data_IF_021875124269
#
_entry.id   IF_021875124269
#
_cell.length_a   1.000
_cell.length_b   1.000
_cell.length_c   1.000
_cell.angle_alpha   90.00
_cell.angle_beta   90.00
_cell.angle_gamma   90.00
#
_symmetry.space_group_name_H-M   'P 1'
#
loop_
_entity.id
_entity.type
_entity.pdbx_description
1 polymer ?
#
# COMPACT_ATOMS: atom_id res chain seq x y z
N UNK A 1 -28.44 -0.09 -11.34
CA UNK A 1 -28.14 0.10 -9.90
C UNK A 1 -27.94 2.02 -9.76
N UNK A 2 -28.02 2.43 -8.81
CA UNK A 2 -27.75 3.70 -7.95
C UNK A 2 -26.56 4.03 -7.87
N UNK A 3 -25.71 5.18 -8.54
CA UNK A 3 -24.43 5.13 -8.18
C UNK A 3 -24.20 5.14 -6.57
N UNK A 4 -25.16 6.05 -6.00
CA UNK A 4 -24.67 5.96 -4.19
C UNK A 4 -24.84 4.36 -4.35
N UNK A 5 -25.04 3.91 -4.27
CA UNK A 5 -25.74 2.08 -4.03
C UNK A 5 -23.98 1.38 -4.73
N UNK A 6 -23.76 1.72 -5.56
CA UNK A 6 -22.52 1.24 -6.08
C UNK A 6 -21.40 1.61 -5.14
N UNK A 7 -21.13 3.18 -5.23
CA UNK A 7 -20.16 3.62 -4.34
C UNK A 7 -19.99 3.10 -2.26
N UNK A 8 -21.33 2.99 -2.00
CA UNK A 8 -21.81 2.31 -0.91
C UNK A 8 -21.12 0.99 -0.83
N UNK A 9 -21.03 0.05 -1.85
CA UNK A 9 -20.66 -1.67 -1.59
C UNK A 9 -18.93 -1.60 -2.01
N UNK A 10 -19.10 -0.59 -3.08
CA UNK A 10 -16.92 -0.45 -3.26
C UNK A 10 -16.70 -0.14 -1.97
N UNK A 11 -16.88 1.07 -1.34
CA UNK A 11 -15.92 1.65 0.22
C UNK A 11 -16.49 0.68 1.34
N UNK A 12 -17.50 -0.13 1.01
CA UNK A 12 -18.05 -1.20 1.98
C UNK A 12 -17.19 -2.73 1.90
N UNK A 13 -16.90 -3.09 0.81
CA UNK A 13 -16.16 -4.04 0.32
C UNK A 13 -14.55 -4.10 0.33
N UNK A 14 -14.24 -2.94 -0.29
CA UNK A 14 -13.05 -2.72 -0.42
C UNK A 14 -12.13 -1.71 -0.13
N UNK A 15 -12.24 -1.55 1.19
CA UNK A 15 -12.08 -0.45 1.86
C UNK A 15 -10.23 -0.30 1.97
N UNK A 16 -9.68 -1.93 2.03
CA UNK A 16 -8.36 -2.13 2.31
C UNK A 16 -7.48 -1.60 0.98
N UNK A 17 -7.77 -1.86 -0.04
CA UNK A 17 -7.28 -1.31 -1.36
C UNK A 17 -7.77 0.06 -1.47
N UNK A 18 -8.91 0.77 -1.46
CA UNK A 18 -9.14 2.33 -1.00
C UNK A 18 -8.12 3.07 -0.26
N UNK A 19 -8.16 2.56 0.74
CA UNK A 19 -6.37 2.67 1.88
C UNK A 19 -5.84 3.10 1.11
N UNK A 20 -4.80 1.69 0.45
CA UNK A 20 -3.84 1.49 0.27
C UNK A 20 -3.27 2.41 -0.84
N UNK A 21 -5.02 2.73 -2.03
CA UNK A 21 -4.98 3.60 -2.92
C UNK A 21 -4.44 4.82 -3.21
N UNK A 22 -5.12 5.62 -1.89
CA UNK A 22 -5.01 6.91 -1.22
C UNK A 22 -3.14 7.17 -0.63
N UNK A 23 -2.79 6.32 -0.46
CA UNK A 23 -1.09 6.67 -0.35
C UNK A 23 -0.67 6.36 -1.21
N UNK A 24 -0.91 5.76 -2.67
CA UNK A 24 -0.41 5.47 -4.11
C UNK A 24 -0.64 6.82 -4.42
N UNK A 25 -1.79 7.48 -4.54
CA UNK A 25 -2.10 8.52 -4.87
C UNK A 25 -1.21 9.51 -4.48
N UNK A 26 -1.35 9.67 -3.29
CA UNK A 26 -0.72 10.90 -2.60
C UNK A 26 1.10 10.73 -2.35
N UNK A 27 1.45 9.72 -2.83
CA UNK A 27 2.59 9.51 -3.21
C UNK A 27 3.05 9.89 -4.30
N UNK A 28 2.45 9.50 -5.16
CA UNK A 28 2.81 10.13 -6.60
C UNK A 28 2.69 11.10 -7.26
N UNK A 29 1.79 12.40 -6.62
CA UNK A 29 1.48 13.30 -6.07
C UNK A 29 2.97 14.18 -5.46
N UNK A 30 2.88 13.61 -4.80
CA UNK A 30 4.49 14.31 -4.01
C UNK A 30 5.93 14.14 -5.15
N UNK A 31 5.54 13.07 -5.53
CA UNK A 31 6.61 12.57 -6.75
C UNK A 31 6.63 13.45 -8.13
N UNK A 32 5.49 13.97 -8.75
CA UNK A 32 5.14 14.46 -9.36
C UNK A 32 5.76 16.28 -9.62
N UNK A 33 5.38 16.56 -7.85
CA UNK A 33 5.58 17.88 -7.08
C UNK A 33 7.11 17.95 -7.12
N UNK A 34 8.01 17.38 -7.31
CA UNK A 34 9.61 17.24 -6.80
C UNK A 34 9.43 16.76 -5.98
N UNK A 35 8.94 16.25 -4.79
CA UNK A 35 9.40 15.99 -3.34
C UNK A 35 10.00 14.25 -3.33
N UNK A 36 11.00 13.95 -4.13
CA UNK A 36 11.23 12.80 -4.68
C UNK A 36 11.64 11.85 -2.70
N UNK A 37 12.09 12.42 -1.84
CA UNK A 37 12.43 11.57 -0.87
C UNK A 37 11.02 10.99 0.31
N UNK A 38 10.30 12.44 0.30
CA UNK A 38 8.64 12.52 0.77
C UNK A 38 8.02 11.40 0.00
N UNK A 39 7.65 11.36 -1.01
CA UNK A 39 7.02 10.77 -2.11
C UNK A 39 7.20 9.22 -1.78
N UNK A 40 8.69 8.58 -2.10
CA UNK A 40 9.04 6.88 -1.59
C UNK A 40 8.64 6.99 -0.12
N UNK A 41 8.57 7.65 1.16
CA UNK A 41 8.34 7.66 2.33
C UNK A 41 6.86 7.19 2.63
N UNK A 42 5.72 7.87 1.76
CA UNK A 42 4.55 8.24 1.63
C UNK A 42 4.29 6.67 1.36
N UNK A 43 4.99 6.34 -0.16
CA UNK A 43 4.83 5.06 -0.51
C UNK A 43 5.39 3.83 -0.47
N UNK A 44 6.37 4.15 0.60
CA UNK A 44 6.88 2.73 1.71
C UNK A 44 5.50 2.21 2.91
N UNK A 45 5.10 3.59 3.57
CA UNK A 45 3.91 3.67 4.49
C UNK A 45 3.19 2.81 3.76
N UNK A 46 2.14 3.27 2.78
CA UNK A 46 1.36 2.61 2.36
C UNK A 46 1.54 0.93 1.74
N UNK A 47 2.28 0.88 1.28
CA UNK A 47 2.83 -0.26 1.37
C UNK A 47 2.71 -1.43 2.43
N UNK A 48 3.55 -0.60 3.31
CA UNK A 48 3.49 -1.68 4.70
C UNK A 48 2.30 -1.36 5.65
N UNK A 49 1.50 -0.09 5.40
CA UNK A 49 0.08 -0.77 5.57
C UNK A 49 -1.23 -1.97 4.93
N UNK A 50 -0.76 -2.26 3.41
CA UNK A 50 -0.99 -3.37 2.73
C UNK A 50 -0.54 -4.55 3.72
N UNK A 51 0.61 -4.38 3.77
CA UNK A 51 1.13 -5.82 4.38
C UNK A 51 0.46 -5.88 5.75
N UNK A 52 0.21 -4.64 7.22
CA UNK A 52 -0.48 -5.06 8.09
C UNK A 52 -1.52 -5.59 8.05
N UNK A 53 -2.07 -4.43 6.83
CA UNK A 53 -3.74 -5.35 6.41
C UNK A 53 -4.12 -6.61 6.57
N UNK A 54 -3.06 -6.92 5.74
CA UNK A 54 -2.84 -8.24 5.08
C UNK A 54 -2.77 -9.36 6.29
N UNK A 55 -2.27 -9.38 7.54
CA UNK A 55 -2.54 -9.84 8.79
C UNK A 55 -3.17 -9.65 9.45
N UNK A 56 -4.19 -8.75 9.56
CA UNK A 56 -4.87 -8.57 10.29
C UNK A 56 -6.70 -9.53 9.36
N UNK A 57 -6.32 -9.24 8.41
CA UNK A 57 -7.54 -10.07 7.20
C UNK A 57 -7.73 -11.55 7.29
N UNK A 58 -8.29 -12.23 7.80
CA UNK A 58 -8.28 -13.52 8.05
C UNK A 58 -8.69 -14.23 6.76
N UNK A 59 -7.83 -15.19 6.48
CA UNK A 59 -7.33 -16.15 5.51
C UNK A 59 -8.18 -17.43 5.17
N UNK A 60 -9.79 -17.59 5.84
CA UNK A 60 -10.78 -18.92 5.90
C UNK A 60 -11.16 -19.07 3.94
N UNK A 61 -9.96 -20.01 3.45
CA UNK A 61 -10.44 -20.65 2.33
C UNK A 61 -9.32 -20.86 1.41
N UNK A 62 -8.26 -21.81 2.13
CA UNK A 62 -7.16 -22.09 1.25
C UNK A 62 -6.91 -22.94 0.37
N UNK A 63 -7.74 -23.83 0.06
CA UNK A 63 -8.73 -24.65 -0.67
C UNK A 63 -8.16 -24.80 -2.08
N UNK A 64 -7.00 -25.58 -2.98
CA UNK A 64 -6.34 -24.74 -4.16
C UNK A 64 -4.88 -24.07 -4.65
N UNK A 65 -5.28 -23.03 -3.40
CA UNK A 65 -4.11 -21.99 -3.38
C UNK A 65 -3.02 -22.01 -2.19
N UNK A 66 -2.54 -22.86 -2.28
CA UNK A 66 -1.75 -23.65 -1.06
C UNK A 66 -0.13 -22.69 -1.39
N UNK A 67 0.04 -22.73 -2.49
CA UNK A 67 1.18 -22.17 -2.93
C UNK A 67 1.50 -20.35 -3.19
N UNK A 68 0.74 -20.11 -2.79
CA UNK A 68 0.93 -18.66 -1.78
C UNK A 68 0.47 -18.07 -0.78
N UNK A 69 0.67 -18.70 0.39
CA UNK A 69 0.95 -18.71 1.90
C UNK A 69 0.40 -17.23 2.26
N UNK A 70 -0.15 -16.40 3.11
CA UNK A 70 -0.12 -15.53 3.86
C UNK A 70 1.06 -14.77 3.86
N UNK A 71 2.26 -15.99 4.27
CA UNK A 71 3.44 -16.03 4.64
C UNK A 71 4.14 -15.18 3.52
N UNK A 72 3.89 -16.10 2.69
CA UNK A 72 4.76 -14.88 1.04
C UNK A 72 4.56 -13.40 0.97
N UNK A 73 2.86 -13.29 0.98
CA UNK A 73 2.19 -12.42 0.67
C UNK A 73 2.77 -11.64 1.64
N UNK A 74 2.55 -11.81 2.55
CA UNK A 74 3.29 -10.32 4.26
C UNK A 74 4.39 -10.20 3.93
N UNK A 75 5.43 -11.64 3.58
CA UNK A 75 6.74 -10.98 3.45
C UNK A 75 7.05 -10.43 2.02
N UNK A 76 6.42 -10.79 1.39
CA UNK A 76 7.08 -10.18 -0.07
C UNK A 76 6.50 -8.61 0.30
N UNK A 77 5.43 -8.14 0.55
CA UNK A 77 5.11 -6.92 0.85
C UNK A 77 5.90 -5.90 1.76
N UNK A 78 6.17 -6.52 3.15
CA UNK A 78 7.40 -6.07 3.89
C UNK A 78 8.02 -5.67 3.25
N UNK A 79 9.15 -6.62 2.77
CA UNK A 79 10.70 -6.52 1.80
C UNK A 79 10.27 -5.09 1.40
N UNK A 80 8.99 -5.47 -0.01
CA UNK A 80 8.99 -4.09 -0.71
C UNK A 80 8.95 -2.76 0.25
N UNK A 81 7.72 -2.66 1.27
CA UNK A 81 7.88 -1.31 2.10
C UNK A 81 9.57 -1.21 2.57
N UNK A 82 9.95 -2.06 3.35
CA UNK A 82 11.61 -1.78 3.97
C UNK A 82 12.23 -1.82 2.85
N UNK A 83 12.64 -2.14 1.61
CA UNK A 83 12.99 -1.46 0.48
C UNK A 83 13.12 -0.01 0.12
N UNK A 84 11.74 0.20 0.43
CA UNK A 84 11.40 1.64 -0.05
C UNK A 84 11.58 2.73 0.69
N UNK A 85 11.60 2.23 2.02
CA UNK A 85 11.89 3.06 3.15
C UNK A 85 13.59 3.28 3.14
N UNK A 86 14.29 1.80 2.69
CA UNK A 86 15.74 2.65 2.46
C UNK A 86 15.67 2.92 1.36
N UNK A 87 15.54 3.27 0.53
CA UNK A 87 15.19 4.06 -0.87
C UNK A 87 14.91 5.42 -0.13
N UNK A 88 14.07 5.42 0.50
CA UNK A 88 13.63 7.10 1.27
C UNK A 88 14.67 7.49 1.72
N UNK A 89 15.31 6.69 2.61
CA UNK A 89 16.37 6.87 3.67
C UNK A 89 17.39 7.35 2.53
N UNK A 90 18.11 7.04 1.53
CA UNK A 90 19.36 7.11 1.12
C UNK A 90 18.85 8.73 -0.16
N UNK A 91 17.66 8.84 -0.46
CA UNK A 91 17.96 9.79 -1.11
C UNK A 91 18.06 11.41 -0.36
N UNK A 92 19.06 12.08 -0.35
CA UNK A 92 19.18 13.56 -0.90
C UNK A 92 17.72 14.40 -1.06
N UNK A 93 17.10 15.15 0.02
CA UNK A 93 15.82 16.37 -0.66
C UNK A 93 16.80 17.16 -1.25
N UNK A 94 16.12 17.42 -2.88
CA UNK A 94 16.81 18.19 -3.80
C UNK A 94 15.96 19.55 -3.76
N UNK A 95 17.24 20.10 -2.67
CA UNK A 95 16.83 21.70 -2.30
C UNK A 95 15.47 21.87 -1.57
N UNK A 96 14.77 20.93 -1.18
CA UNK A 96 13.49 20.81 -0.93
C UNK A 96 13.33 20.76 0.99
N UNK A 97 13.49 21.31 1.85
CA UNK A 97 13.68 21.38 2.84
C UNK A 97 11.89 21.14 3.61
#
# INVERSE_FOLDING_TARGET
>A
MDAREFARKVFAGQWPILAVGLFFLAAFTLVVAGYWRRGALVLAIGVGVAAAMRLALSEDRAGLLVVRSRVVDVATTAAVSAAMLYVAWTIDPLGTS
#
